data_IF_312890602004
#
_entry.id   IF_312890602004
#
_cell.length_a   1.000
_cell.length_b   1.000
_cell.length_c   1.000
_cell.angle_alpha   90.00
_cell.angle_beta   90.00
_cell.angle_gamma   90.00
#
_symmetry.space_group_name_H-M   'P 1'
#
loop_
_entity.id
_entity.type
_entity.pdbx_description
1 polymer ?
#
# COMPACT_ATOMS: atom_id res chain seq x y z
N UNK A 1 9.53 0.40 7.64
CA UNK A 1 8.86 0.33 5.34
C UNK A 1 10.35 0.21 4.96
N UNK A 2 10.16 -1.27 4.62
CA UNK A 2 11.42 -1.21 3.48
C UNK A 2 10.89 -1.84 2.48
N UNK A 3 10.25 0.14 1.89
CA UNK A 3 10.57 0.43 0.56
C UNK A 3 11.33 0.73 -0.06
N UNK A 4 11.80 0.36 -1.48
CA UNK A 4 12.44 0.58 -2.18
C UNK A 4 12.59 1.80 -2.68
N UNK A 5 13.72 2.60 -3.23
CA UNK A 5 14.19 3.65 -3.76
C UNK A 5 13.00 4.58 -4.36
N UNK A 6 12.79 4.14 -5.58
CA UNK A 6 11.83 3.91 -6.60
C UNK A 6 10.68 4.51 -5.96
N UNK A 7 10.24 4.07 -5.38
CA UNK A 7 8.73 3.46 -4.88
C UNK A 7 8.59 5.01 -4.18
N UNK A 8 10.08 5.06 -3.11
CA UNK A 8 9.49 6.38 -2.25
C UNK A 8 9.93 7.87 -3.45
N UNK A 9 10.63 7.82 -4.40
CA UNK A 9 10.00 8.98 -5.24
C UNK A 9 9.12 9.20 -5.91
N UNK A 10 8.19 7.98 -6.04
CA UNK A 10 6.69 8.20 -6.67
C UNK A 10 5.92 8.60 -5.43
N UNK A 11 6.10 8.09 -4.46
CA UNK A 11 5.27 8.58 -3.19
C UNK A 11 5.24 9.93 -3.08
N UNK A 12 6.96 10.38 -2.97
CA UNK A 12 7.33 12.25 -2.52
C UNK A 12 6.87 13.12 -3.94
N UNK A 13 6.87 12.26 -5.32
CA UNK A 13 6.46 12.86 -6.17
C UNK A 13 4.73 13.61 -5.83
N UNK A 14 3.75 12.72 -5.14
CA UNK A 14 2.35 12.30 -5.09
C UNK A 14 2.01 13.15 -3.85
N UNK A 15 3.33 13.59 -2.45
CA UNK A 15 3.33 14.56 -1.63
C UNK A 15 3.43 16.22 -2.04
N UNK A 16 4.24 15.96 -2.95
CA UNK A 16 4.88 17.28 -3.64
C UNK A 16 3.37 18.41 -4.54
N UNK A 17 2.88 17.35 -5.05
CA UNK A 17 1.69 17.82 -5.47
C UNK A 17 0.50 17.25 -5.15
N UNK A 18 0.50 17.52 -3.35
CA UNK A 18 -0.90 17.36 -2.47
C UNK A 18 -1.58 16.22 -2.94
N UNK A 19 -1.40 15.40 -3.36
CA UNK A 19 -1.81 14.14 -3.80
C UNK A 19 -1.38 13.15 -2.85
N UNK A 20 -2.11 13.30 -1.76
CA UNK A 20 -2.15 12.43 -0.38
C UNK A 20 -2.50 11.00 -0.39
N UNK A 21 -3.75 10.92 -0.67
CA UNK A 21 -4.47 9.78 -1.10
C UNK A 21 -4.06 8.73 -1.79
N UNK A 22 -3.40 9.04 -3.07
CA UNK A 22 -2.67 8.59 -4.16
C UNK A 22 -1.12 8.21 -3.47
N UNK A 23 -0.46 9.32 -2.48
CA UNK A 23 0.47 8.83 -2.09
C UNK A 23 0.61 7.43 -1.05
N UNK A 24 -0.70 7.60 -0.52
CA UNK A 24 -1.31 7.08 0.58
C UNK A 24 -1.43 5.31 0.13
N UNK A 25 -1.68 5.24 -1.04
CA UNK A 25 -2.06 4.58 -2.24
C UNK A 25 -1.04 3.35 -2.80
N UNK A 26 0.08 4.63 -3.36
CA UNK A 26 1.30 3.52 -3.52
C UNK A 26 2.24 3.07 -2.58
N UNK A 27 2.43 4.07 -1.42
CA UNK A 27 2.73 3.19 -0.11
C UNK A 27 2.43 1.85 0.61
N UNK A 28 1.18 1.85 0.02
CA UNK A 28 0.26 0.70 0.86
C UNK A 28 0.77 -0.53 -0.15
N UNK A 29 0.45 0.07 -1.92
CA UNK A 29 1.70 -0.87 -2.30
C UNK A 29 2.80 -1.45 -2.75
N UNK A 30 3.46 -0.18 -2.08
CA UNK A 30 4.83 -0.69 -2.01
C UNK A 30 4.98 -1.99 -0.85
N UNK A 31 4.66 -1.54 0.57
CA UNK A 31 4.80 -2.61 1.51
C UNK A 31 4.07 -3.58 1.33
N UNK A 32 2.83 -4.32 0.79
CA UNK A 32 2.33 -5.14 0.47
C UNK A 32 2.91 -6.04 -0.77
N UNK A 33 3.32 -5.45 -1.86
CA UNK A 33 3.36 -6.00 -2.88
C UNK A 33 2.25 -6.10 -3.93
N UNK A 34 1.03 -5.51 -3.47
CA UNK A 34 0.10 -5.68 -4.15
C UNK A 34 -0.80 -4.38 -4.63
N UNK A 35 -1.32 -4.50 -5.71
CA UNK A 35 -1.68 -3.50 -6.23
C UNK A 35 -3.51 -3.25 -5.58
N UNK A 36 -3.73 -1.62 -5.76
CA UNK A 36 -4.72 -1.52 -5.29
C UNK A 36 -5.82 -0.81 -6.31
N UNK A 37 -6.86 -1.36 -7.36
CA UNK A 37 -7.58 -1.04 -8.17
C UNK A 37 -8.68 0.68 -7.82
N UNK A 38 -8.58 0.15 -6.80
CA UNK A 38 -10.06 1.49 -6.00
C UNK A 38 -9.27 2.36 -5.40
N UNK A 39 -7.67 2.55 -5.06
CA UNK A 39 -7.32 2.99 -4.01
C UNK A 39 -7.71 3.32 -2.97
N UNK A 40 -6.55 3.62 -1.82
CA UNK A 40 -7.09 3.78 -0.11
C UNK A 40 -7.73 5.12 0.35
N UNK A 41 -8.45 5.49 0.58
CA UNK A 41 -9.93 6.62 0.63
C UNK A 41 -9.93 6.96 1.97
N UNK A 42 -9.53 5.99 3.76
CA UNK A 42 -9.85 5.58 4.55
C UNK A 42 -9.07 4.90 5.45
N UNK A 43 -8.73 5.15 6.57
CA UNK A 43 -7.39 4.43 7.66
C UNK A 43 -8.12 3.13 7.69
N UNK A 44 -9.50 2.84 7.87
CA UNK A 44 -9.80 1.71 7.93
C UNK A 44 -9.78 0.67 6.91
N UNK A 45 -9.89 1.43 5.79
CA UNK A 45 -9.88 0.56 4.50
C UNK A 45 -8.37 0.05 4.33
N UNK A 46 -7.21 1.10 4.91
CA UNK A 46 -6.14 0.65 4.68
C UNK A 46 -5.92 -0.71 5.46
N UNK A 47 -5.82 -0.54 7.14
CA UNK A 47 -5.89 -1.23 7.87
C UNK A 47 -6.77 -3.03 7.38
N UNK A 48 -8.21 -2.78 6.71
CA UNK A 48 -8.54 -3.94 6.80
C UNK A 48 -8.14 -4.60 5.42
N UNK A 49 -7.43 -4.04 4.70
CA UNK A 49 -6.99 -4.63 3.36
C UNK A 49 -5.64 -5.58 3.65
N UNK A 50 -4.76 -4.78 4.24
CA UNK A 50 -3.62 -5.15 4.67
C UNK A 50 -4.10 -6.30 5.91
N UNK A 51 -4.53 -6.46 6.48
CA UNK A 51 -5.06 -7.84 7.11
C UNK A 51 -5.62 -8.32 6.21
N UNK A 52 -6.76 -8.63 5.11
CA UNK A 52 -6.77 -9.81 3.96
C UNK A 52 -5.21 -10.59 3.33
N UNK A 53 -4.04 -9.12 3.50
CA UNK A 53 -3.42 -9.81 2.42
C UNK A 53 -2.35 -10.68 3.15
N UNK A 54 -2.25 -9.90 4.48
CA UNK A 54 -1.38 -11.04 5.35
C UNK A 54 -2.25 -12.35 6.20
N UNK A 55 -3.51 -12.32 5.62
CA UNK A 55 -4.02 -13.94 6.19
C UNK A 55 -4.04 -14.55 4.88
N UNK A 56 -3.99 -14.16 4.15
CA UNK A 56 -3.98 -14.93 2.55
C UNK A 56 -2.86 -15.48 2.59
N UNK A 57 -1.36 -14.71 2.93
CA UNK A 57 -0.02 -15.22 2.81
C UNK A 57 0.11 -16.30 3.92
N UNK A 58 -0.92 -16.07 5.21
CA UNK A 58 -0.46 -16.79 6.04
C UNK A 58 -0.75 -18.34 5.52
N UNK A 59 -1.92 -18.24 5.34
CA UNK A 59 -2.40 -19.48 4.69
C UNK A 59 -2.33 -20.08 3.63
N UNK A 60 -1.56 -19.48 2.28
CA UNK A 60 -0.61 -19.88 1.37
C UNK A 60 1.12 -20.47 1.58
N UNK A 61 1.16 -19.88 3.16
CA UNK A 61 2.55 -20.39 4.11
C UNK A 61 2.02 -21.93 4.68
N UNK A 62 0.97 -22.12 4.61
CA UNK A 62 0.85 -23.86 5.49
C UNK A 62 0.03 -24.55 4.76
N UNK A 63 0.09 -24.43 3.47
CA UNK A 63 0.13 -26.04 2.40
C UNK A 63 1.65 -26.41 1.87
#
# INVERSE_FOLDING_TARGET
MGVNSRAMEDVMDKVQNRHYQLACTLTFEAVHGASCDSGINHPNQYFSDSQKILQAKNHSNAA
#
